data_IF_094415183827
#
_entry.id   IF_094415183827
#
_cell.length_a   1.000
_cell.length_b   1.000
_cell.length_c   1.000
_cell.angle_alpha   90.00
_cell.angle_beta   90.00
_cell.angle_gamma   90.00
#
_symmetry.space_group_name_H-M   'P 1'
#
loop_
_entity.id
_entity.type
_entity.pdbx_description
1 polymer ?
#
# COMPACT_ATOMS: atom_id res chain seq x y z
N UNK A 1 -3.35 -8.38 7.13
CA UNK A 1 -2.70 -8.74 8.12
C UNK A 1 -3.98 -8.95 9.24
N UNK A 2 -4.04 -10.18 9.01
CA UNK A 2 -4.97 -10.36 10.29
C UNK A 2 -4.35 -10.38 11.28
N UNK A 3 -4.88 -9.43 12.62
CA UNK A 3 -4.71 -9.23 13.83
C UNK A 3 -5.67 -9.43 14.95
N UNK A 4 -5.92 -9.82 15.91
CA UNK A 4 -7.11 -9.49 17.29
C UNK A 4 -6.84 -7.97 17.78
N UNK A 5 -5.92 -7.06 17.23
CA UNK A 5 -6.64 -5.68 17.33
C UNK A 5 -5.42 -4.94 16.35
N UNK A 6 -4.99 -3.87 16.10
CA UNK A 6 -4.22 -3.24 15.37
C UNK A 6 -2.92 -2.68 15.45
N UNK A 7 -2.81 -3.93 16.13
CA UNK A 7 -0.92 -3.69 16.53
C UNK A 7 -0.19 -4.06 15.21
N UNK A 8 -0.52 -4.29 14.34
CA UNK A 8 -0.07 -4.70 12.68
C UNK A 8 0.01 -3.48 12.09
N UNK A 9 -0.42 -2.35 12.43
CA UNK A 9 -0.65 -1.00 11.41
C UNK A 9 0.66 -0.41 11.72
N UNK A 10 1.33 -0.23 12.75
CA UNK A 10 2.87 0.39 12.29
C UNK A 10 3.99 -0.56 11.64
N UNK A 11 3.37 -1.78 11.92
CA UNK A 11 4.41 -2.65 10.57
C UNK A 11 4.37 -2.62 9.39
N UNK A 12 3.12 -2.32 8.89
CA UNK A 12 2.55 -2.17 8.00
C UNK A 12 3.08 -0.55 7.06
N UNK A 13 2.58 0.28 7.87
CA UNK A 13 3.08 1.99 8.02
C UNK A 13 4.65 1.82 7.43
N UNK A 14 5.75 0.99 8.21
CA UNK A 14 6.96 1.26 7.91
C UNK A 14 7.15 0.14 7.00
N UNK A 15 6.85 -0.65 6.15
CA UNK A 15 6.62 -1.76 5.03
C UNK A 15 6.61 -0.68 4.26
N UNK A 16 5.74 0.65 3.80
CA UNK A 16 4.93 1.29 2.98
C UNK A 16 6.29 2.88 2.68
N UNK A 17 7.31 3.02 3.98
CA UNK A 17 7.96 3.74 3.43
C UNK A 17 8.96 3.67 2.10
N UNK A 18 9.10 1.76 1.86
CA UNK A 18 10.37 1.65 1.46
C UNK A 18 9.59 1.24 -0.01
N UNK A 19 8.85 1.13 -0.19
CA UNK A 19 8.02 1.84 -1.87
C UNK A 19 7.79 3.14 -1.51
N UNK A 20 7.08 4.31 -0.57
CA UNK A 20 7.75 5.58 -1.33
C UNK A 20 8.98 5.97 -1.25
N UNK A 21 9.96 5.53 -0.96
CA UNK A 21 11.65 5.53 -1.12
C UNK A 21 11.75 5.71 -2.61
N UNK A 22 11.31 4.25 -3.22
CA UNK A 22 11.46 3.95 -4.25
C UNK A 22 10.91 4.45 -5.42
N UNK A 23 9.99 5.31 -5.63
CA UNK A 23 9.55 6.09 -6.55
C UNK A 23 8.19 5.20 -7.20
N UNK A 24 7.71 4.30 -6.13
CA UNK A 24 6.72 3.77 -6.55
C UNK A 24 5.32 3.98 -6.77
N UNK A 25 4.52 3.77 -7.16
CA UNK A 25 3.03 3.69 -7.01
C UNK A 25 2.40 2.98 -5.92
N UNK A 26 1.76 3.55 -5.40
CA UNK A 26 0.89 2.85 -4.16
C UNK A 26 -0.19 3.03 -4.26
N UNK A 27 -1.71 2.06 -4.28
CA UNK A 27 -1.97 1.74 -4.28
C UNK A 27 -2.54 1.94 -2.34
N UNK A 28 -4.16 2.95 -2.67
CA UNK A 28 -4.85 2.99 -0.75
C UNK A 28 -6.03 2.90 -1.04
N UNK A 29 -6.56 2.43 0.10
CA UNK A 29 -8.12 2.03 0.24
C UNK A 29 -8.59 3.32 0.84
N UNK A 30 -9.89 2.85 1.35
CA UNK A 30 -11.09 3.69 2.28
C UNK A 30 -10.96 4.32 3.45
N UNK A 31 -9.94 3.14 4.21
CA UNK A 31 -9.07 3.63 5.22
C UNK A 31 -8.06 3.01 5.66
N UNK A 32 -7.71 2.71 7.13
CA UNK A 32 -6.21 1.84 7.75
C UNK A 32 -6.99 0.77 7.17
N UNK A 33 -5.46 0.30 6.36
CA UNK A 33 -5.69 -1.12 5.62
C UNK A 33 -5.66 -2.75 6.57
N UNK A 34 -6.27 -2.76 7.62
CA UNK A 34 -6.24 -3.33 9.01
C UNK A 34 -7.51 -4.69 8.59
N UNK A 35 -7.63 -5.43 8.94
CA UNK A 35 -8.09 -6.91 9.32
C UNK A 35 -8.27 -7.66 10.25
N UNK A 36 -9.04 -7.63 11.29
CA UNK A 36 -9.47 -8.55 12.75
C UNK A 36 -9.63 -9.76 12.47
N UNK A 37 -9.03 -10.44 13.09
CA UNK A 37 -9.09 -12.04 13.40
C UNK A 37 -8.23 -12.32 14.65
N UNK A 38 -8.73 -13.48 15.24
CA UNK A 38 -7.93 -14.33 16.93
C UNK A 38 -8.11 -15.33 16.07
N UNK A 39 -8.68 -16.03 15.77
CA UNK A 39 -8.79 -17.50 15.13
C UNK A 39 -9.13 -17.93 13.75
N UNK A 40 -8.54 -18.77 12.55
CA UNK A 40 -9.06 -19.06 11.49
C UNK A 40 -10.65 -18.50 11.07
N UNK A 41 -10.58 -17.79 9.94
CA UNK A 41 -11.89 -17.39 9.42
C UNK A 41 -12.59 -16.42 10.19
N UNK A 42 -12.30 -16.16 11.50
CA UNK A 42 -12.83 -14.92 11.86
C UNK A 42 -12.59 -13.35 11.06
N UNK A 43 -11.44 -13.36 10.41
CA UNK A 43 -11.35 -12.27 9.67
C UNK A 43 -12.32 -11.99 8.37
N UNK A 44 -13.18 -13.32 8.21
CA UNK A 44 -13.92 -13.37 7.11
C UNK A 44 -15.72 -12.16 8.25
N UNK A 45 -15.60 -12.17 9.14
CA UNK A 45 -16.49 -12.00 9.85
C UNK A 45 -16.15 -9.94 10.10
N UNK A 46 -15.34 -9.65 10.14
CA UNK A 46 -14.86 -8.66 10.12
C UNK A 46 -15.63 -7.78 8.75
N UNK A 47 -16.83 -7.53 8.32
CA UNK A 47 -17.39 -6.94 7.53
C UNK A 47 -16.51 -5.74 7.20
N UNK A 48 -15.77 -4.79 7.78
CA UNK A 48 -15.44 -3.27 7.42
C UNK A 48 -14.26 -3.44 6.61
N UNK A 49 -13.35 -4.56 7.77
CA UNK A 49 -11.59 -4.63 7.21
C UNK A 49 -12.05 -6.17 5.90
N UNK A 50 -13.05 -6.21 5.64
CA UNK A 50 -13.14 -7.23 4.19
C UNK A 50 -13.77 -6.23 3.31
N UNK A 51 -14.66 -4.88 3.34
CA UNK A 51 -14.85 -3.78 2.40
C UNK A 51 -13.16 -2.98 2.29
N UNK A 52 -12.26 -2.83 2.94
CA UNK A 52 -11.39 -2.05 2.80
C UNK A 52 -10.73 -2.57 2.02
N UNK A 53 -10.32 -4.35 2.14
CA UNK A 53 -9.20 -5.03 1.87
C UNK A 53 -10.11 -5.21 0.24
N UNK A 54 -11.12 -4.95 -0.01
CA UNK A 54 -11.68 -5.45 -1.22
C UNK A 54 -11.82 -3.97 -1.85
N UNK A 55 -11.92 -2.62 -1.27
CA UNK A 55 -11.45 -1.47 -2.20
C UNK A 55 -10.16 -1.19 -2.28
N UNK A 56 -9.15 -1.61 -1.37
CA UNK A 56 -7.63 -1.87 -1.86
C UNK A 56 -7.17 -2.90 -3.17
N UNK A 57 -7.49 -4.29 -3.21
CA UNK A 57 -7.54 -4.91 -4.05
C UNK A 57 -7.85 -4.41 -5.71
N UNK A 58 -9.59 -3.43 -5.29
CA UNK A 58 -10.27 -2.78 -6.69
C UNK A 58 -9.32 -1.64 -7.07
N UNK A 59 -8.61 -0.82 -6.31
CA UNK A 59 -7.46 0.06 -6.35
C UNK A 59 -6.61 -0.15 -6.71
N UNK A 60 -5.63 -1.40 -6.14
CA UNK A 60 -4.28 -1.99 -7.45
C UNK A 60 -4.77 -2.62 -8.61
N UNK A 61 -6.03 -3.18 -8.80
CA UNK A 61 -5.98 -3.75 -10.07
C UNK A 61 -6.11 -2.40 -10.96
N UNK A 62 -7.11 -1.56 -10.30
CA UNK A 62 -7.22 -0.44 -11.53
C UNK A 62 -6.10 0.31 -11.86
N UNK A 63 -5.06 0.89 -10.84
CA UNK A 63 -4.06 1.19 -10.63
C UNK A 63 -2.76 0.23 -12.34
N UNK A 64 -2.82 -1.12 -11.47
CA UNK A 64 -2.05 -1.63 -12.66
C UNK A 64 -2.53 -1.32 -14.10
N UNK A 65 -3.72 -1.71 -14.56
CA UNK A 65 -4.55 -1.16 -15.76
C UNK A 65 -4.18 0.06 -16.14
N UNK A 66 -4.23 0.95 -15.31
CA UNK A 66 -3.77 2.33 -16.02
C UNK A 66 -2.69 2.61 -15.95
N UNK A 67 -1.95 2.35 -15.46
CA UNK A 67 -0.49 2.16 -16.02
C UNK A 67 0.11 1.67 -17.05
N UNK A 68 -0.87 -0.18 -17.03
CA UNK A 68 -0.13 -0.52 -18.74
C UNK A 68 -0.84 0.11 -19.85
N UNK A 69 -2.35 0.60 -20.00
CA UNK A 69 -2.66 1.44 -20.55
C UNK A 69 -1.92 3.00 -21.10
N UNK A 70 -1.09 3.40 -20.21
CA UNK A 70 -0.26 4.31 -20.39
C UNK A 70 0.95 4.15 -20.84
N UNK A 71 1.21 3.02 -20.90
CA UNK A 71 2.84 2.42 -21.24
C UNK A 71 3.26 3.32 -22.80
N UNK A 72 2.79 2.85 -23.50
CA UNK A 72 2.93 3.13 -25.12
C UNK A 72 2.93 5.29 -25.26
N UNK A 73 2.25 5.84 -24.23
CA UNK A 73 1.35 7.15 -24.16
C UNK A 73 2.43 8.03 -23.35
N UNK A 74 2.75 7.63 -22.62
CA UNK A 74 3.50 8.55 -21.54
C UNK A 74 4.80 7.63 -21.11
N UNK A 75 5.79 8.91 -21.13
CA UNK A 75 7.48 7.77 -21.14
C UNK A 75 7.47 7.69 -19.35
N UNK A 76 8.15 6.20 -19.39
CA UNK A 76 8.32 6.71 -17.84
C UNK A 76 9.24 7.84 -17.09
N UNK A 77 9.10 8.43 -15.88
CA UNK A 77 10.00 9.32 -15.44
C UNK A 77 11.63 8.59 -15.41
N UNK A 78 12.85 9.39 -15.31
CA UNK A 78 14.06 9.23 -15.30
C UNK A 78 14.27 9.34 -13.76
N UNK A 79 14.84 8.46 -13.44
CA UNK A 79 14.99 8.27 -11.63
C UNK A 79 16.42 9.79 -11.44
N UNK A 80 16.13 10.29 -10.51
CA UNK A 80 17.00 11.37 -10.44
C UNK A 80 18.49 10.87 -9.13
N UNK A 81 19.46 10.75 -9.24
CA UNK A 81 20.65 10.93 -8.53
C UNK A 81 19.94 11.75 -7.21
N UNK A 82 20.42 11.08 -6.30
CA UNK A 82 20.41 11.66 -4.64
C UNK A 82 21.26 12.35 -4.38
N UNK A 83 20.91 13.38 -4.00
CA UNK A 83 22.23 14.63 -4.01
C UNK A 83 22.13 14.22 -1.66
N UNK A 84 23.44 13.71 -1.92
CA UNK A 84 23.67 13.85 -0.50
C UNK A 84 23.94 14.79 0.17
N UNK A 85 23.39 15.24 1.76
CA UNK A 85 23.58 16.25 2.41
C UNK A 85 24.02 15.45 3.54
N UNK A 86 25.44 15.93 4.22
CA UNK A 86 25.72 15.67 5.60
C UNK A 86 24.80 16.98 6.88
N UNK A 87 23.96 16.25 7.36
CA UNK A 87 23.33 16.97 8.57
C UNK A 87 24.26 17.54 9.99
N UNK A 88 25.40 16.69 9.68
CA UNK A 88 26.40 17.62 10.89
C UNK A 88 27.16 18.50 10.22
N UNK A 89 27.10 19.36 11.17
CA UNK A 89 28.16 20.40 11.19
C UNK A 89 29.17 20.40 11.96
#
# INVERSE_FOLDING_TARGET
MAVRRSGGVPTFEQLNNYIDYSEMVMASSNYWNVIHGTTPGEAMQDEEGMQIMSVLGKNMAWILKFIDSGKNNVKENEREDKIFMSFIR
#
